data_IF_400254344186
#
_entry.id   IF_400254344186
#
_cell.length_a   1.000
_cell.length_b   1.000
_cell.length_c   1.000
_cell.angle_alpha   90.00
_cell.angle_beta   90.00
_cell.angle_gamma   90.00
#
_symmetry.space_group_name_H-M   'P 1'
#
loop_
_entity.id
_entity.type
_entity.pdbx_description
1 polymer ?
2 non-polymer ?
3 non-polymer ?
4 water ?
#
# COMPACT_ATOMS: atom_id res chain seq x y z
N UNK A 1 5.75 3.88 23.39
CA UNK A 1 5.49 5.22 22.82
C UNK A 1 5.50 5.22 21.31
N UNK A 2 4.45 5.76 20.70
CA UNK A 2 4.38 5.95 19.28
C UNK A 2 5.08 7.21 18.85
N UNK A 3 5.80 7.13 17.74
CA UNK A 3 6.34 8.32 17.09
C UNK A 3 6.28 8.17 15.59
N UNK A 4 5.87 9.23 14.92
CA UNK A 4 5.80 9.21 13.46
C UNK A 4 7.20 9.20 12.80
N UNK A 5 8.23 9.56 13.56
CA UNK A 5 9.60 9.63 13.02
C UNK A 5 10.46 8.44 13.40
N UNK A 6 9.84 7.40 13.94
CA UNK A 6 10.53 6.14 14.22
C UNK A 6 9.69 4.99 13.67
N UNK A 7 10.29 3.82 13.55
CA UNK A 7 9.54 2.62 13.19
C UNK A 7 8.89 2.06 14.45
N UNK A 8 7.59 1.80 14.37
CA UNK A 8 6.82 1.36 15.52
C UNK A 8 6.44 -0.11 15.40
N UNK A 9 6.56 -0.87 16.48
CA UNK A 9 6.16 -2.29 16.43
C UNK A 9 4.65 -2.44 16.31
N UNK A 10 4.17 -3.65 16.06
CA UNK A 10 2.74 -3.84 15.84
C UNK A 10 1.88 -3.44 17.02
N UNK A 11 2.28 -3.82 18.23
CA UNK A 11 1.53 -3.44 19.43
C UNK A 11 1.30 -1.92 19.44
N UNK A 12 2.34 -1.17 19.10
CA UNK A 12 2.30 0.29 19.08
C UNK A 12 1.42 0.82 17.94
N UNK A 13 1.57 0.27 16.75
CA UNK A 13 0.74 0.69 15.61
C UNK A 13 -0.74 0.38 15.91
N UNK A 14 -1.01 -0.81 16.43
CA UNK A 14 -2.38 -1.20 16.78
C UNK A 14 -3.01 -0.22 17.78
N UNK A 15 -2.26 0.12 18.84
CA UNK A 15 -2.74 1.07 19.84
C UNK A 15 -2.93 2.44 19.21
N UNK A 16 -2.05 2.79 18.27
CA UNK A 16 -2.17 4.06 17.57
C UNK A 16 -3.42 4.12 16.73
N UNK A 17 -3.79 3.03 16.06
CA UNK A 17 -5.02 3.04 15.25
C UNK A 17 -6.24 3.35 16.13
N UNK A 18 -6.24 2.82 17.35
CA UNK A 18 -7.34 3.06 18.28
C UNK A 18 -7.30 4.50 18.78
N UNK A 19 -6.12 4.98 19.15
CA UNK A 19 -5.95 6.33 19.70
C UNK A 19 -6.22 7.44 18.68
N UNK A 20 -5.71 7.27 17.46
CA UNK A 20 -5.87 8.30 16.43
C UNK A 20 -7.35 8.41 16.05
N UNK A 21 -8.06 7.29 16.11
CA UNK A 21 -9.50 7.26 15.84
C UNK A 21 -10.28 7.98 16.95
N UNK A 22 -9.94 7.66 18.20
CA UNK A 22 -10.62 8.24 19.35
C UNK A 22 -10.38 9.76 19.45
N UNK A 23 -9.18 10.19 19.05
CA UNK A 23 -8.80 11.61 19.12
C UNK A 23 -9.42 12.44 17.99
N UNK A 24 -9.83 11.78 16.91
CA UNK A 24 -10.31 12.46 15.71
C UNK A 24 -11.63 11.88 15.16
N UNK A 25 -12.67 11.81 16.01
CA UNK A 25 -13.91 11.12 15.64
C UNK A 25 -14.63 11.72 14.42
N UNK A 26 -14.41 13.01 14.16
CA UNK A 26 -15.06 13.70 13.05
C UNK A 26 -14.40 13.41 11.71
N UNK A 27 -13.22 12.78 11.75
CA UNK A 27 -12.39 12.58 10.57
C UNK A 27 -11.98 11.12 10.35
N UNK A 28 -12.00 10.31 11.42
CA UNK A 28 -11.51 8.92 11.34
C UNK A 28 -12.45 7.92 12.00
N UNK A 29 -12.71 6.82 11.30
CA UNK A 29 -13.33 5.64 11.91
C UNK A 29 -12.48 4.42 11.63
N UNK A 30 -12.60 3.41 12.50
CA UNK A 30 -11.79 2.21 12.38
C UNK A 30 -12.67 0.96 12.32
N UNK A 31 -12.32 0.05 11.42
CA UNK A 31 -12.93 -1.28 11.37
C UNK A 31 -11.85 -2.33 11.23
N UNK A 32 -12.21 -3.59 11.43
CA UNK A 32 -11.37 -4.72 11.11
C UNK A 32 -12.00 -5.44 9.93
N UNK A 33 -11.20 -5.69 8.89
CA UNK A 33 -11.70 -6.29 7.66
C UNK A 33 -11.47 -7.79 7.62
N UNK A 34 -10.82 -8.30 8.66
CA UNK A 34 -10.57 -9.72 8.78
C UNK A 34 -9.48 -10.00 9.78
N UNK A 35 -9.03 -11.24 9.84
CA UNK A 35 -7.94 -11.62 10.73
C UNK A 35 -6.83 -12.29 9.93
N UNK A 36 -5.61 -12.16 10.43
CA UNK A 36 -4.46 -12.79 9.81
C UNK A 36 -4.44 -14.29 10.10
N UNK A 37 -3.51 -15.00 9.48
CA UNK A 37 -3.28 -16.40 9.77
C UNK A 37 -3.19 -16.65 11.28
N UNK A 38 -2.46 -15.81 11.99
CA UNK A 38 -2.26 -15.96 13.44
C UNK A 38 -3.38 -15.37 14.30
N UNK A 39 -4.37 -14.75 13.65
CA UNK A 39 -5.56 -14.28 14.34
C UNK A 39 -5.53 -12.81 14.73
N UNK A 40 -4.58 -12.05 14.19
CA UNK A 40 -4.50 -10.62 14.45
C UNK A 40 -5.52 -9.86 13.61
N UNK A 41 -6.20 -8.90 14.23
CA UNK A 41 -7.17 -8.06 13.51
C UNK A 41 -6.48 -7.19 12.47
N UNK A 42 -7.00 -7.21 11.25
CA UNK A 42 -6.49 -6.38 10.15
C UNK A 42 -7.28 -5.06 10.15
N UNK A 43 -6.69 -4.02 10.73
CA UNK A 43 -7.39 -2.75 10.92
C UNK A 43 -7.34 -1.88 9.67
N UNK A 44 -8.44 -1.18 9.46
CA UNK A 44 -8.59 -0.25 8.35
C UNK A 44 -9.11 1.06 8.89
N UNK A 45 -8.48 2.15 8.50
CA UNK A 45 -8.94 3.48 8.88
C UNK A 45 -9.67 4.13 7.71
N UNK A 46 -10.84 4.69 7.97
CA UNK A 46 -11.57 5.48 6.99
C UNK A 46 -11.38 6.93 7.37
N UNK A 47 -10.68 7.67 6.51
CA UNK A 47 -10.26 9.03 6.79
C UNK A 47 -11.02 10.00 5.89
N UNK A 48 -11.74 10.93 6.49
CA UNK A 48 -12.55 11.90 5.75
C UNK A 48 -13.71 12.40 6.57
N UNK A 49 -14.21 13.56 6.20
CA UNK A 49 -15.41 14.11 6.84
C UNK A 49 -16.65 13.45 6.24
N UNK A 50 -17.57 12.93 7.08
CA UNK A 50 -18.78 12.32 6.53
C UNK A 50 -19.53 13.22 5.54
N UNK A 51 -20.09 12.59 4.51
CA UNK A 51 -20.87 13.28 3.49
C UNK A 51 -21.55 12.25 2.61
N UNK A 52 -22.48 12.69 1.75
CA UNK A 52 -23.25 11.76 0.95
C UNK A 52 -22.52 11.32 -0.33
N UNK A 53 -22.67 10.04 -0.67
CA UNK A 53 -22.15 9.47 -1.92
C UNK A 53 -20.71 9.85 -2.25
N UNK A 54 -19.83 9.77 -1.26
CA UNK A 54 -18.44 10.16 -1.44
C UNK A 54 -17.67 9.09 -2.20
N UNK A 55 -16.90 9.47 -3.25
CA UNK A 55 -15.95 8.53 -3.84
C UNK A 55 -14.82 8.26 -2.85
N UNK A 56 -14.06 7.20 -3.08
CA UNK A 56 -13.01 6.81 -2.15
C UNK A 56 -11.71 6.47 -2.87
N UNK A 57 -10.61 6.66 -2.14
CA UNK A 57 -9.30 6.17 -2.55
C UNK A 57 -8.87 5.16 -1.50
N UNK A 58 -8.35 4.02 -1.96
CA UNK A 58 -7.88 2.97 -1.05
C UNK A 58 -6.37 2.92 -1.10
N UNK A 59 -5.74 3.00 0.06
CA UNK A 59 -4.29 2.87 0.17
C UNK A 59 -3.90 1.84 1.22
N UNK A 60 -3.00 0.93 0.85
CA UNK A 60 -2.47 -0.02 1.81
C UNK A 60 -0.96 0.06 1.91
N UNK A 61 -0.47 -0.35 3.07
CA UNK A 61 0.95 -0.44 3.33
C UNK A 61 1.25 -1.80 3.96
N UNK A 62 2.53 -2.16 3.98
CA UNK A 62 2.93 -3.33 4.74
C UNK A 62 2.53 -4.68 4.16
N UNK A 63 2.41 -4.78 2.84
CA UNK A 63 2.29 -6.09 2.20
C UNK A 63 3.51 -6.94 2.55
N UNK A 64 4.70 -6.35 2.44
CA UNK A 64 5.96 -7.06 2.63
C UNK A 64 6.56 -6.64 3.94
N UNK A 65 6.81 -7.63 4.79
CA UNK A 65 7.09 -7.39 6.20
C UNK A 65 8.30 -6.49 6.46
N UNK A 66 9.36 -6.70 5.68
CA UNK A 66 10.62 -6.01 5.91
C UNK A 66 10.64 -4.56 5.40
N UNK A 67 9.60 -4.16 4.66
CA UNK A 67 9.58 -2.83 4.03
C UNK A 67 9.03 -1.79 4.99
N UNK A 68 9.76 -1.56 6.07
CA UNK A 68 9.28 -0.76 7.20
C UNK A 68 8.89 0.66 6.87
N UNK A 69 9.54 1.24 5.85
CA UNK A 69 9.18 2.59 5.45
C UNK A 69 7.75 2.65 4.89
N UNK A 70 7.26 1.54 4.34
CA UNK A 70 5.87 1.47 3.87
C UNK A 70 4.91 1.68 5.03
N UNK A 71 5.08 0.90 6.10
CA UNK A 71 4.23 1.03 7.29
C UNK A 71 4.30 2.42 7.82
N UNK A 72 5.51 2.99 7.87
CA UNK A 72 5.71 4.34 8.37
C UNK A 72 4.95 5.37 7.53
N UNK A 73 4.89 5.14 6.22
CA UNK A 73 4.20 6.10 5.37
C UNK A 73 2.69 6.13 5.59
N UNK A 74 2.05 4.98 5.76
CA UNK A 74 0.59 5.00 6.01
C UNK A 74 0.28 5.79 7.26
N UNK A 75 1.11 5.63 8.29
CA UNK A 75 0.94 6.40 9.52
C UNK A 75 1.12 7.89 9.25
N UNK A 76 2.15 8.24 8.45
CA UNK A 76 2.42 9.63 8.12
C UNK A 76 1.29 10.27 7.37
N UNK A 77 0.66 9.54 6.47
CA UNK A 77 -0.48 10.07 5.74
C UNK A 77 -1.60 10.49 6.68
N UNK A 78 -1.92 9.62 7.64
CA UNK A 78 -2.94 9.93 8.62
C UNK A 78 -2.52 11.12 9.50
N UNK A 79 -1.25 11.13 9.90
CA UNK A 79 -0.65 12.27 10.60
C UNK A 79 -0.95 13.59 9.87
N UNK A 80 -0.66 13.61 8.58
CA UNK A 80 -0.87 14.79 7.73
C UNK A 80 -2.33 15.19 7.65
N UNK A 81 -3.22 14.20 7.49
CA UNK A 81 -4.65 14.45 7.40
C UNK A 81 -5.17 15.14 8.65
N UNK A 82 -4.82 14.62 9.82
CA UNK A 82 -5.38 15.16 11.06
C UNK A 82 -4.70 16.48 11.45
N UNK A 83 -3.43 16.64 11.10
CA UNK A 83 -2.71 17.86 11.42
C UNK A 83 -3.16 19.04 10.55
N UNK A 84 -3.30 18.80 9.25
CA UNK A 84 -3.49 19.91 8.31
C UNK A 84 -4.93 20.15 7.86
N UNK A 85 -5.85 19.25 8.22
CA UNK A 85 -7.26 19.46 7.91
C UNK A 85 -7.76 20.79 8.50
N UNK A 86 -8.35 21.64 7.66
CA UNK A 86 -8.84 22.96 8.09
C UNK A 86 -7.83 24.08 7.86
N UNK A 87 -6.56 23.72 7.79
CA UNK A 87 -5.47 24.68 7.61
C UNK A 87 -4.98 24.74 6.17
N UNK A 88 -4.83 23.58 5.55
CA UNK A 88 -4.32 23.50 4.19
C UNK A 88 -5.48 23.23 3.24
N UNK A 89 -5.65 24.11 2.26
CA UNK A 89 -6.79 24.07 1.34
C UNK A 89 -7.02 22.74 0.62
N UNK A 90 -5.94 22.13 0.12
CA UNK A 90 -6.06 20.91 -0.68
C UNK A 90 -6.44 19.72 0.15
N UNK A 91 -5.72 19.49 1.24
CA UNK A 91 -6.04 18.37 2.13
C UNK A 91 -7.47 18.49 2.67
N UNK A 92 -7.88 19.72 2.98
CA UNK A 92 -9.24 19.92 3.49
C UNK A 92 -10.29 19.59 2.43
N UNK A 93 -10.07 20.05 1.19
CA UNK A 93 -10.96 19.67 0.10
C UNK A 93 -10.98 18.17 -0.12
N UNK A 94 -9.80 17.54 -0.11
CA UNK A 94 -9.73 16.09 -0.30
C UNK A 94 -10.61 15.35 0.71
N UNK A 95 -10.47 15.72 1.98
CA UNK A 95 -11.16 14.99 3.05
C UNK A 95 -12.65 15.34 3.12
N UNK A 96 -13.02 16.52 2.63
CA UNK A 96 -14.42 16.90 2.55
C UNK A 96 -15.17 16.18 1.44
N UNK A 97 -14.47 15.91 0.34
CA UNK A 97 -15.10 15.39 -0.88
C UNK A 97 -14.89 13.90 -1.11
N UNK A 98 -13.80 13.35 -0.60
CA UNK A 98 -13.58 11.92 -0.72
C UNK A 98 -13.21 11.27 0.60
N UNK A 99 -13.33 9.95 0.66
CA UNK A 99 -12.85 9.18 1.79
C UNK A 99 -11.56 8.48 1.41
N UNK A 100 -10.65 8.39 2.36
CA UNK A 100 -9.45 7.58 2.18
C UNK A 100 -9.54 6.37 3.07
N UNK A 101 -9.46 5.19 2.49
CA UNK A 101 -9.31 3.98 3.28
C UNK A 101 -7.83 3.72 3.39
N UNK A 102 -7.31 3.74 4.61
CA UNK A 102 -5.89 3.52 4.87
C UNK A 102 -5.74 2.24 5.66
N UNK A 103 -5.07 1.26 5.05
CA UNK A 103 -4.80 0.00 5.72
C UNK A 103 -3.33 0.01 6.12
N UNK A 104 -3.05 0.32 7.41
CA UNK A 104 -1.67 0.61 7.82
C UNK A 104 -0.70 -0.56 7.67
N UNK A 105 -1.15 -1.77 8.00
CA UNK A 105 -0.31 -2.95 7.86
C UNK A 105 -1.18 -4.12 7.41
N UNK A 106 -0.94 -4.65 6.22
CA UNK A 106 -1.69 -5.82 5.78
C UNK A 106 -1.11 -7.09 6.38
N UNK A 107 0.19 -7.29 6.20
CA UNK A 107 0.86 -8.50 6.64
C UNK A 107 1.41 -8.33 8.06
N UNK A 108 0.47 -8.36 9.01
CA UNK A 108 0.77 -8.11 10.42
C UNK A 108 1.67 -9.21 11.00
N UNK A 109 1.36 -10.46 10.65
CA UNK A 109 2.14 -11.58 11.19
C UNK A 109 3.60 -11.48 10.76
N UNK A 110 3.83 -11.18 9.49
CA UNK A 110 5.19 -11.02 8.98
C UNK A 110 5.88 -9.85 9.65
N UNK A 111 5.13 -8.75 9.83
CA UNK A 111 5.71 -7.56 10.47
C UNK A 111 6.21 -7.87 11.89
N UNK A 112 5.37 -8.53 12.68
CA UNK A 112 5.76 -8.94 14.03
C UNK A 112 7.04 -9.77 13.96
N UNK A 113 7.08 -10.69 13.01
CA UNK A 113 8.26 -11.55 12.82
C UNK A 113 9.53 -10.77 12.51
N UNK A 114 9.41 -9.66 11.76
CA UNK A 114 10.60 -8.84 11.48
C UNK A 114 11.12 -8.13 12.72
N UNK A 115 10.24 -7.90 13.70
CA UNK A 115 10.63 -7.28 14.97
C UNK A 115 11.20 -8.26 15.96
N UNK A 116 10.75 -9.50 15.90
CA UNK A 116 11.08 -10.49 16.92
C UNK A 116 12.15 -11.51 16.52
N UNK A 117 12.19 -11.87 15.24
CA UNK A 117 13.03 -12.99 14.79
C UNK A 117 13.93 -12.72 13.58
N UNK A 118 13.39 -12.06 12.55
CA UNK A 118 14.10 -11.96 11.28
C UNK A 118 13.74 -10.68 10.56
N UNK A 119 14.62 -9.69 10.67
CA UNK A 119 14.40 -8.36 10.10
C UNK A 119 14.12 -8.38 8.61
N UNK A 120 14.61 -9.42 7.93
CA UNK A 120 14.53 -9.48 6.46
C UNK A 120 13.40 -10.37 5.92
N UNK A 121 12.48 -10.77 6.80
CA UNK A 121 11.32 -11.55 6.39
C UNK A 121 10.43 -10.74 5.47
N UNK A 122 9.89 -11.39 4.44
CA UNK A 122 9.05 -10.75 3.41
C UNK A 122 7.60 -11.23 3.43
N UNK A 123 7.44 -12.54 3.51
CA UNK A 123 6.17 -13.20 3.26
C UNK A 123 5.22 -13.20 4.46
N UNK A 124 4.05 -13.81 4.29
CA UNK A 124 3.17 -14.08 5.42
C UNK A 124 3.83 -15.13 6.33
N UNK A 125 3.10 -15.53 7.38
CA UNK A 125 3.61 -16.56 8.29
C UNK A 125 2.73 -17.80 8.32
N UNK A 126 1.96 -18.02 7.25
CA UNK A 126 1.16 -19.23 7.11
C UNK A 126 1.97 -20.47 6.74
N UNK A 127 1.41 -21.63 7.01
CA UNK A 127 2.09 -22.89 6.73
C UNK A 127 1.82 -23.35 5.31
N UNK A 128 2.66 -24.27 4.84
CA UNK A 128 2.53 -24.85 3.51
C UNK A 128 2.57 -26.37 3.58
N UNK A 129 1.71 -27.01 2.80
CA UNK A 129 1.63 -28.47 2.75
C UNK A 129 2.94 -29.08 2.25
N UNK A 130 3.34 -30.18 2.88
CA UNK A 130 4.46 -31.00 2.43
C UNK A 130 5.84 -30.41 2.64
N UNK A 131 5.93 -29.35 3.46
CA UNK A 131 7.18 -28.69 3.77
C UNK A 131 7.08 -27.95 5.10
N UNK A 132 8.23 -27.63 5.71
CA UNK A 132 8.25 -26.78 6.90
C UNK A 132 8.50 -25.31 6.54
N UNK A 133 8.76 -25.03 5.26
CA UNK A 133 8.94 -23.66 4.80
C UNK A 133 7.66 -22.86 5.00
N UNK A 134 7.82 -21.63 5.48
CA UNK A 134 6.72 -20.78 5.90
C UNK A 134 6.47 -19.63 4.92
N UNK A 135 5.19 -19.37 4.65
CA UNK A 135 4.79 -18.10 4.06
C UNK A 135 4.54 -18.07 2.58
N UNK A 136 3.68 -17.13 2.19
CA UNK A 136 3.33 -16.84 0.81
C UNK A 136 3.61 -15.36 0.59
N UNK A 137 4.05 -15.01 -0.62
CA UNK A 137 4.20 -13.61 -0.98
C UNK A 137 2.82 -13.02 -1.26
N UNK A 138 2.34 -12.10 -0.40
CA UNK A 138 0.97 -11.61 -0.60
C UNK A 138 0.81 -10.89 -1.93
N UNK A 139 1.88 -10.29 -2.43
CA UNK A 139 1.80 -9.60 -3.71
C UNK A 139 2.08 -10.51 -4.91
N UNK A 140 1.99 -11.82 -4.68
CA UNK A 140 1.92 -12.79 -5.76
C UNK A 140 0.66 -13.66 -5.60
N UNK A 141 -0.20 -13.27 -4.66
CA UNK A 141 -1.34 -14.11 -4.26
C UNK A 141 -2.70 -13.66 -4.79
N UNK A 142 -2.72 -12.63 -5.62
CA UNK A 142 -3.99 -12.15 -6.16
C UNK A 142 -4.33 -12.80 -7.50
N UNK A 143 -5.61 -12.77 -7.83
CA UNK A 143 -6.12 -13.37 -9.06
C UNK A 143 -5.86 -12.47 -10.27
N UNK A 144 -4.59 -12.38 -10.66
CA UNK A 144 -4.12 -11.53 -11.76
C UNK A 144 -2.98 -12.25 -12.48
N UNK A 145 -3.31 -13.01 -13.53
CA UNK A 145 -2.35 -13.90 -14.18
C UNK A 145 -1.67 -14.80 -13.17
N UNK A 146 -2.44 -15.26 -12.18
CA UNK A 146 -1.87 -15.88 -10.98
C UNK A 146 -0.88 -16.98 -11.24
N UNK A 147 0.28 -16.84 -10.59
CA UNK A 147 1.41 -17.80 -10.61
C UNK A 147 2.00 -18.13 -11.98
N UNK A 148 1.99 -17.18 -12.91
CA UNK A 148 2.48 -17.44 -14.27
C UNK A 148 3.87 -16.90 -14.61
N UNK A 149 4.23 -15.75 -14.04
CA UNK A 149 5.52 -15.12 -14.32
C UNK A 149 5.97 -14.36 -13.09
N UNK A 150 7.28 -14.32 -12.85
CA UNK A 150 7.83 -13.56 -11.72
C UNK A 150 7.30 -14.02 -10.38
N UNK A 151 6.76 -15.24 -10.34
CA UNK A 151 6.24 -15.84 -9.13
C UNK A 151 6.69 -17.29 -9.10
N UNK A 152 7.00 -17.78 -7.91
CA UNK A 152 7.53 -19.13 -7.75
C UNK A 152 6.44 -20.10 -7.28
N UNK A 153 6.56 -21.34 -7.74
CA UNK A 153 5.70 -22.42 -7.27
C UNK A 153 6.29 -23.15 -6.04
N UNK A 154 7.49 -22.74 -5.64
CA UNK A 154 8.20 -23.37 -4.53
C UNK A 154 7.85 -22.61 -3.24
N UNK A 155 7.20 -23.30 -2.28
CA UNK A 155 6.83 -22.64 -1.01
C UNK A 155 8.02 -22.12 -0.20
N UNK A 156 9.23 -22.62 -0.49
CA UNK A 156 10.43 -22.15 0.18
C UNK A 156 11.03 -20.88 -0.42
N UNK A 157 10.40 -20.37 -1.48
CA UNK A 157 10.90 -19.19 -2.20
C UNK A 157 10.24 -17.91 -1.75
N UNK A 158 10.96 -16.80 -1.91
CA UNK A 158 10.49 -15.50 -1.46
C UNK A 158 9.29 -14.95 -2.24
N UNK A 159 9.12 -15.41 -3.49
CA UNK A 159 7.99 -14.97 -4.33
C UNK A 159 6.94 -16.08 -4.51
N UNK A 160 6.88 -17.01 -3.55
CA UNK A 160 5.90 -18.08 -3.60
C UNK A 160 4.49 -17.52 -3.76
N UNK A 161 3.78 -18.03 -4.76
CA UNK A 161 2.44 -17.52 -5.13
C UNK A 161 1.31 -18.03 -4.25
N UNK A 162 1.59 -19.01 -3.38
CA UNK A 162 0.57 -19.63 -2.54
C UNK A 162 -0.04 -20.85 -3.20
N UNK A 163 -0.94 -21.51 -2.48
CA UNK A 163 -1.58 -22.73 -2.97
C UNK A 163 -2.67 -22.44 -4.01
N UNK A 164 -3.20 -21.21 -3.98
CA UNK A 164 -4.25 -20.76 -4.90
C UNK A 164 -4.34 -19.24 -4.76
N UNK A 165 -4.92 -18.56 -5.75
CA UNK A 165 -5.18 -17.13 -5.61
C UNK A 165 -6.07 -16.91 -4.39
N UNK A 166 -5.72 -15.91 -3.58
CA UNK A 166 -6.45 -15.55 -2.36
C UNK A 166 -6.43 -16.66 -1.29
N UNK A 167 -5.42 -17.52 -1.35
CA UNK A 167 -5.23 -18.55 -0.35
C UNK A 167 -4.92 -17.97 1.03
N UNK A 168 -4.31 -16.79 1.07
CA UNK A 168 -3.96 -16.17 2.34
C UNK A 168 -5.15 -15.42 2.92
N UNK A 169 -5.33 -15.56 4.22
CA UNK A 169 -6.40 -14.84 4.91
C UNK A 169 -6.33 -13.34 4.66
N UNK A 170 -5.11 -12.80 4.65
CA UNK A 170 -4.90 -11.36 4.50
C UNK A 170 -5.31 -10.84 3.12
N UNK A 171 -4.95 -11.58 2.07
CA UNK A 171 -5.25 -11.15 0.71
C UNK A 171 -6.73 -11.36 0.40
N UNK A 172 -7.30 -12.46 0.91
CA UNK A 172 -8.74 -12.68 0.80
C UNK A 172 -9.51 -11.53 1.47
N UNK A 173 -9.07 -11.13 2.66
CA UNK A 173 -9.74 -10.04 3.37
C UNK A 173 -9.69 -8.73 2.57
N UNK A 174 -8.53 -8.41 2.01
CA UNK A 174 -8.36 -7.20 1.21
C UNK A 174 -9.22 -7.25 -0.06
N UNK A 175 -9.14 -8.37 -0.78
CA UNK A 175 -9.90 -8.54 -2.01
C UNK A 175 -11.41 -8.49 -1.74
N UNK A 176 -11.84 -9.10 -0.64
CA UNK A 176 -13.25 -9.04 -0.26
C UNK A 176 -13.70 -7.61 0.02
N UNK A 177 -12.88 -6.83 0.74
CA UNK A 177 -13.25 -5.46 1.05
C UNK A 177 -13.38 -4.63 -0.23
N UNK A 178 -12.40 -4.76 -1.12
CA UNK A 178 -12.42 -4.00 -2.36
C UNK A 178 -13.63 -4.39 -3.21
N UNK A 179 -13.90 -5.69 -3.36
CA UNK A 179 -15.08 -6.15 -4.10
C UNK A 179 -16.38 -5.59 -3.51
N UNK A 180 -16.48 -5.58 -2.18
CA UNK A 180 -17.67 -5.07 -1.48
C UNK A 180 -17.87 -3.55 -1.61
N UNK A 181 -16.81 -2.85 -2.01
CA UNK A 181 -16.83 -1.39 -2.06
C UNK A 181 -16.42 -0.83 -3.42
N UNK A 182 -16.53 -1.68 -4.44
CA UNK A 182 -15.96 -1.42 -5.76
C UNK A 182 -16.52 -0.19 -6.44
N UNK A 183 -18.20 0.14 -5.98
CA UNK A 183 -18.87 1.27 -6.62
C UNK A 183 -18.30 2.61 -6.15
N UNK A 184 -17.63 2.62 -4.99
CA UNK A 184 -17.11 3.86 -4.44
C UNK A 184 -15.60 4.07 -4.61
N UNK A 185 -14.83 2.99 -4.63
CA UNK A 185 -13.38 3.09 -4.73
C UNK A 185 -12.96 3.43 -6.15
N UNK A 186 -12.34 4.60 -6.32
CA UNK A 186 -11.94 5.10 -7.64
C UNK A 186 -10.46 4.95 -7.91
N UNK A 187 -9.67 4.78 -6.85
CA UNK A 187 -8.23 4.64 -7.00
C UNK A 187 -7.70 3.69 -5.95
N UNK A 188 -6.67 2.94 -6.32
CA UNK A 188 -6.02 1.98 -5.45
C UNK A 188 -4.52 2.29 -5.43
N UNK A 189 -3.97 2.49 -4.24
CA UNK A 189 -2.55 2.83 -4.06
C UNK A 189 -1.92 1.86 -3.08
N UNK A 190 -0.82 1.24 -3.48
CA UNK A 190 -0.20 0.25 -2.63
C UNK A 190 1.27 0.60 -2.45
N UNK A 191 1.68 0.69 -1.19
CA UNK A 191 2.98 1.25 -0.83
C UNK A 191 3.99 0.16 -0.47
N UNK A 192 5.14 0.20 -1.14
CA UNK A 192 6.22 -0.77 -1.01
C UNK A 192 7.54 -0.05 -0.89
N UNK A 193 8.61 -0.80 -0.64
CA UNK A 193 9.98 -0.31 -0.89
C UNK A 193 10.82 -1.49 -1.38
N UNK A 194 12.00 -1.26 -1.97
CA UNK A 194 12.56 0.05 -2.31
C UNK A 194 12.82 0.06 -3.81
N UNK A 195 13.22 1.23 -4.31
CA UNK A 195 13.82 1.43 -5.65
C UNK A 195 13.34 2.73 -6.31
N UNK A 196 12.48 3.48 -5.63
CA UNK A 196 12.03 4.80 -6.11
C UNK A 196 11.31 4.76 -7.46
N UNK A 197 10.12 4.16 -7.44
CA UNK A 197 9.33 3.99 -8.66
C UNK A 197 7.85 4.25 -8.39
N UNK A 198 7.16 4.72 -9.42
CA UNK A 198 5.70 4.69 -9.45
C UNK A 198 5.31 3.77 -10.60
N UNK A 199 4.69 2.65 -10.27
CA UNK A 199 4.32 1.64 -11.23
C UNK A 199 2.81 1.58 -11.41
N UNK A 200 2.37 1.19 -12.59
CA UNK A 200 0.96 0.94 -12.84
C UNK A 200 0.85 -0.35 -13.69
N UNK A 201 -0.38 -0.83 -13.94
CA UNK A 201 -0.50 -2.11 -14.67
C UNK A 201 0.07 -2.05 -16.10
N UNK A 202 0.49 -3.17 -16.68
CA UNK A 202 0.42 -4.49 -16.07
C UNK A 202 1.79 -5.02 -15.71
N UNK A 203 1.80 -5.87 -14.68
CA UNK A 203 2.99 -6.65 -14.31
C UNK A 203 2.88 -8.11 -14.73
N UNK A 204 1.66 -8.65 -14.80
CA UNK A 204 1.52 -10.10 -15.02
C UNK A 204 1.68 -10.58 -16.47
N UNK A 205 1.63 -9.63 -17.40
CA UNK A 205 1.91 -9.89 -18.80
C UNK A 205 2.41 -8.60 -19.43
N UNK A 206 3.11 -8.73 -20.55
CA UNK A 206 3.52 -7.58 -21.32
C UNK A 206 2.33 -7.11 -22.16
N UNK A 207 1.45 -6.37 -21.51
CA UNK A 207 0.29 -5.74 -22.13
C UNK A 207 0.01 -4.44 -21.41
N UNK A 208 -0.73 -3.55 -22.05
CA UNK A 208 -0.98 -2.22 -21.49
C UNK A 208 -2.47 -2.02 -21.19
N UNK A 209 -2.76 -1.24 -20.14
CA UNK A 209 -4.13 -0.87 -19.79
C UNK A 209 -4.72 0.08 -20.84
N UNK A 210 -6.04 0.05 -20.99
CA UNK A 210 -6.74 0.89 -21.96
C UNK A 210 -6.41 2.37 -21.80
N UNK A 211 -6.26 2.82 -20.55
CA UNK A 211 -5.95 4.21 -20.25
C UNK A 211 -4.46 4.43 -19.98
N UNK A 212 -3.62 3.71 -20.71
CA UNK A 212 -2.17 3.79 -20.55
C UNK A 212 -1.59 5.19 -20.66
N UNK A 213 -2.04 5.97 -21.64
CA UNK A 213 -1.53 7.32 -21.83
C UNK A 213 -1.84 8.19 -20.61
N UNK A 214 -3.06 8.07 -20.09
CA UNK A 214 -3.49 8.80 -18.91
C UNK A 214 -2.66 8.43 -17.67
N UNK A 215 -2.45 7.13 -17.45
CA UNK A 215 -1.68 6.66 -16.30
C UNK A 215 -0.22 7.06 -16.41
N UNK A 216 0.33 6.96 -17.63
CA UNK A 216 1.70 7.35 -17.85
C UNK A 216 1.93 8.83 -17.53
N UNK A 217 1.03 9.67 -18.04
CA UNK A 217 1.14 11.10 -17.81
C UNK A 217 0.96 11.47 -16.34
N UNK A 218 0.04 10.79 -15.66
CA UNK A 218 -0.18 11.01 -14.24
C UNK A 218 1.05 10.60 -13.42
N UNK A 219 1.60 9.43 -13.70
CA UNK A 219 2.79 8.97 -13.00
C UNK A 219 3.97 9.91 -13.25
N UNK A 220 4.13 10.36 -14.49
CA UNK A 220 5.19 11.30 -14.84
C UNK A 220 5.08 12.60 -14.05
N UNK A 221 3.86 13.13 -13.95
CA UNK A 221 3.63 14.35 -13.21
C UNK A 221 3.81 14.17 -11.71
N UNK A 222 3.42 13.01 -11.19
CA UNK A 222 3.58 12.73 -9.76
C UNK A 222 5.06 12.59 -9.38
N UNK A 223 5.83 11.96 -10.26
CA UNK A 223 7.29 11.85 -10.11
C UNK A 223 7.94 13.23 -10.08
N UNK A 224 7.49 14.11 -10.97
CA UNK A 224 8.02 15.48 -11.04
C UNK A 224 7.68 16.24 -9.76
N UNK A 225 6.44 16.08 -9.30
CA UNK A 225 6.03 16.74 -8.05
C UNK A 225 6.84 16.24 -6.84
N UNK A 226 7.07 14.94 -6.77
CA UNK A 226 7.86 14.35 -5.69
C UNK A 226 9.27 14.95 -5.65
N UNK A 227 9.87 15.12 -6.83
CA UNK A 227 11.24 15.62 -6.95
C UNK A 227 11.41 17.06 -6.50
N UNK A 228 10.32 17.82 -6.47
CA UNK A 228 10.41 19.25 -6.14
C UNK A 228 10.97 19.49 -4.74
N UNK A 229 10.76 18.55 -3.82
CA UNK A 229 11.11 18.79 -2.43
C UNK A 229 12.61 18.61 -2.13
N UNK A 230 13.16 17.44 -2.45
CA UNK A 230 14.55 17.10 -2.15
C UNK A 230 15.35 16.60 -3.35
N UNK A 231 14.73 16.64 -4.53
CA UNK A 231 15.40 16.22 -5.75
C UNK A 231 15.46 14.71 -5.93
N UNK A 232 14.69 13.97 -5.13
CA UNK A 232 14.69 12.52 -5.19
C UNK A 232 14.16 12.07 -6.54
N UNK A 233 14.91 11.17 -7.19
CA UNK A 233 14.61 10.75 -8.57
C UNK A 233 13.87 9.42 -8.59
N UNK A 234 12.65 9.45 -9.10
CA UNK A 234 11.85 8.25 -9.31
C UNK A 234 11.75 7.93 -10.79
N UNK A 235 11.63 6.65 -11.11
CA UNK A 235 11.22 6.23 -12.44
C UNK A 235 9.76 5.79 -12.40
N UNK A 236 9.15 5.58 -13.56
CA UNK A 236 7.73 5.26 -13.61
C UNK A 236 7.42 4.48 -14.87
N UNK A 237 6.33 3.74 -14.84
CA UNK A 237 5.82 3.06 -16.02
C UNK A 237 5.04 1.82 -15.67
N UNK A 238 4.62 1.06 -16.70
CA UNK A 238 3.97 -0.22 -16.46
C UNK A 238 4.94 -1.18 -15.78
N UNK A 239 4.43 -1.95 -14.82
CA UNK A 239 5.28 -2.76 -13.96
C UNK A 239 6.22 -3.68 -14.70
N UNK A 240 5.70 -4.41 -15.70
CA UNK A 240 6.46 -5.46 -16.36
C UNK A 240 7.78 -4.95 -16.96
N UNK A 241 7.75 -3.73 -17.49
CA UNK A 241 8.91 -3.15 -18.19
C UNK A 241 9.67 -2.11 -17.37
N UNK A 242 9.12 -1.71 -16.22
CA UNK A 242 9.75 -0.70 -15.38
C UNK A 242 10.55 -1.31 -14.22
N UNK A 243 10.03 -2.39 -13.66
CA UNK A 243 10.78 -3.12 -12.63
C UNK A 243 11.06 -4.56 -13.07
N UNK A 244 9.99 -5.34 -13.29
CA UNK A 244 10.09 -6.72 -13.79
C UNK A 244 8.68 -7.31 -13.96
N UNK A 245 8.53 -8.35 -14.80
CA UNK A 245 7.25 -9.05 -14.82
C UNK A 245 7.02 -9.79 -13.51
N UNK A 246 5.81 -9.69 -13.00
CA UNK A 246 5.42 -10.33 -11.75
C UNK A 246 3.91 -10.51 -11.75
N UNK A 247 3.48 -11.75 -11.62
CA UNK A 247 2.06 -12.08 -11.63
C UNK A 247 1.48 -12.11 -10.22
N UNK A 248 0.17 -11.88 -10.12
CA UNK A 248 -0.54 -12.00 -8.85
C UNK A 248 -0.50 -10.76 -7.98
N UNK A 249 -0.17 -9.60 -8.55
CA UNK A 249 -0.09 -8.35 -7.81
C UNK A 249 -1.45 -7.73 -7.56
N UNK A 250 -1.58 -7.04 -6.42
CA UNK A 250 -2.84 -6.43 -6.05
C UNK A 250 -3.21 -5.26 -6.95
N UNK A 251 -2.23 -4.50 -7.42
CA UNK A 251 -2.53 -3.37 -8.31
C UNK A 251 -3.14 -3.82 -9.63
N UNK A 252 -2.59 -4.89 -10.23
CA UNK A 252 -3.14 -5.45 -11.47
C UNK A 252 -4.54 -5.99 -11.23
N UNK A 253 -4.72 -6.68 -10.11
CA UNK A 253 -6.03 -7.22 -9.76
C UNK A 253 -7.06 -6.13 -9.58
N UNK A 254 -6.71 -5.09 -8.82
CA UNK A 254 -7.60 -3.96 -8.60
C UNK A 254 -8.00 -3.30 -9.92
N UNK A 255 -7.02 -3.10 -10.80
CA UNK A 255 -7.29 -2.52 -12.11
C UNK A 255 -8.25 -3.39 -12.92
N UNK A 256 -8.05 -4.69 -12.90
CA UNK A 256 -8.92 -5.62 -13.60
C UNK A 256 -10.34 -5.70 -13.02
N UNK A 257 -10.52 -5.17 -11.81
CA UNK A 257 -11.87 -5.03 -11.22
C UNK A 257 -12.58 -3.79 -11.74
N UNK A 258 -11.83 -2.90 -12.40
CA UNK A 258 -12.38 -1.67 -12.94
C UNK A 258 -11.89 -0.41 -12.25
N UNK A 259 -10.95 -0.55 -11.31
CA UNK A 259 -10.38 0.62 -10.64
C UNK A 259 -9.32 1.20 -11.56
N UNK A 260 -9.64 2.32 -12.20
CA UNK A 260 -8.85 2.82 -13.34
C UNK A 260 -7.52 3.47 -12.95
N UNK A 261 -7.42 3.91 -11.69
CA UNK A 261 -6.19 4.53 -11.20
C UNK A 261 -5.62 3.60 -10.15
N UNK A 262 -4.66 2.78 -10.57
CA UNK A 262 -4.09 1.77 -9.71
C UNK A 262 -2.57 1.90 -9.80
N UNK A 263 -1.93 2.19 -8.68
CA UNK A 263 -0.49 2.44 -8.65
C UNK A 263 0.21 1.72 -7.52
N UNK A 264 1.42 1.26 -7.80
CA UNK A 264 2.33 0.77 -6.77
C UNK A 264 3.41 1.83 -6.59
N UNK A 265 3.66 2.22 -5.34
CA UNK A 265 4.76 3.10 -5.01
C UNK A 265 5.89 2.28 -4.40
N UNK A 266 7.08 2.42 -4.95
CA UNK A 266 8.29 1.85 -4.35
C UNK A 266 9.10 3.00 -3.80
N UNK A 267 9.19 3.09 -2.47
CA UNK A 267 9.80 4.25 -1.83
C UNK A 267 11.33 4.17 -1.78
N UNK A 268 11.95 5.05 -1.02
CA UNK A 268 13.41 5.11 -0.88
C UNK A 268 13.97 3.81 -0.30
N UNK A 269 15.24 3.48 -0.55
CA UNK A 269 16.15 4.23 -1.42
C UNK A 269 16.40 3.46 -2.72
N UNK A 270 17.61 3.56 -3.27
CA UNK A 270 17.95 2.83 -4.49
C UNK A 270 18.94 1.70 -4.22
N UNK A 271 19.11 1.36 -2.94
CA UNK A 271 19.94 0.21 -2.56
C UNK A 271 21.04 0.42 -1.54
N UNK A 272 21.36 1.67 -1.21
CA UNK A 272 22.43 1.92 -0.21
C UNK A 272 22.07 1.27 1.13
N UNK A 273 20.86 1.54 1.61
CA UNK A 273 20.31 0.89 2.80
C UNK A 273 19.25 -0.15 2.47
N UNK A 274 18.57 0.02 1.34
CA UNK A 274 17.54 -0.92 0.91
C UNK A 274 16.41 -0.96 1.92
N UNK A 275 16.09 -2.15 2.42
CA UNK A 275 14.98 -2.32 3.34
C UNK A 275 15.24 -1.74 4.72
N UNK A 276 16.50 -1.60 5.08
CA UNK A 276 16.86 -1.13 6.41
C UNK A 276 17.14 0.38 6.35
N UNK A 277 16.22 1.10 5.70
CA UNK A 277 16.31 2.55 5.60
C UNK A 277 16.32 3.16 6.99
N UNK A 278 17.31 4.02 7.29
CA UNK A 278 17.39 4.53 8.66
C UNK A 278 16.20 5.40 9.04
N UNK A 279 15.90 5.40 10.34
CA UNK A 279 14.84 6.23 10.89
C UNK A 279 15.02 7.71 10.57
N UNK A 280 16.28 8.14 10.46
CA UNK A 280 16.61 9.52 10.13
C UNK A 280 16.05 9.94 8.76
N UNK A 281 15.71 8.98 7.91
CA UNK A 281 15.14 9.29 6.59
C UNK A 281 13.61 9.22 6.53
N UNK A 282 12.95 8.84 7.63
CA UNK A 282 11.49 8.68 7.61
C UNK A 282 10.80 9.99 7.24
N UNK A 283 11.15 11.08 7.92
CA UNK A 283 10.51 12.37 7.68
C UNK A 283 10.61 12.80 6.21
N UNK A 284 11.83 12.81 5.66
CA UNK A 284 12.02 13.28 4.29
C UNK A 284 11.34 12.38 3.27
N UNK A 285 11.43 11.07 3.48
CA UNK A 285 10.80 10.11 2.59
C UNK A 285 9.29 10.32 2.59
N UNK A 286 8.72 10.46 3.78
CA UNK A 286 7.27 10.59 3.88
C UNK A 286 6.77 11.92 3.33
N UNK A 287 7.50 13.00 3.59
CA UNK A 287 7.07 14.31 3.12
C UNK A 287 7.11 14.39 1.59
N UNK A 288 8.16 13.87 0.96
CA UNK A 288 8.19 13.92 -0.51
C UNK A 288 7.11 13.00 -1.10
N UNK A 289 6.88 11.85 -0.47
CA UNK A 289 5.87 10.90 -0.96
C UNK A 289 4.48 11.52 -0.85
N UNK A 290 4.24 12.28 0.22
CA UNK A 290 2.99 13.03 0.37
C UNK A 290 2.66 13.85 -0.86
N UNK A 291 3.68 14.45 -1.46
CA UNK A 291 3.46 15.31 -2.61
C UNK A 291 2.94 14.50 -3.80
N UNK A 292 3.49 13.31 -4.01
CA UNK A 292 3.03 12.44 -5.08
C UNK A 292 1.62 11.92 -4.81
N UNK A 293 1.36 11.50 -3.57
CA UNK A 293 0.04 10.98 -3.20
C UNK A 293 -1.04 12.06 -3.33
N UNK A 294 -0.73 13.28 -2.90
CA UNK A 294 -1.67 14.39 -3.01
C UNK A 294 -1.89 14.78 -4.47
N UNK A 295 -0.84 14.67 -5.29
CA UNK A 295 -0.98 14.94 -6.71
C UNK A 295 -1.97 13.97 -7.38
N UNK A 296 -1.80 12.68 -7.10
CA UNK A 296 -2.70 11.65 -7.62
C UNK A 296 -4.12 11.89 -7.11
N UNK A 297 -4.24 12.20 -5.82
CA UNK A 297 -5.54 12.44 -5.20
C UNK A 297 -6.27 13.60 -5.86
N UNK A 298 -5.56 14.71 -6.07
CA UNK A 298 -6.14 15.88 -6.72
C UNK A 298 -6.57 15.54 -8.14
N UNK A 299 -5.77 14.74 -8.84
CA UNK A 299 -6.13 14.32 -10.19
C UNK A 299 -7.42 13.51 -10.18
N UNK A 300 -7.51 12.53 -9.30
CA UNK A 300 -8.71 11.70 -9.20
C UNK A 300 -9.94 12.56 -8.92
N UNK A 301 -9.82 13.47 -7.93
CA UNK A 301 -10.91 14.37 -7.56
C UNK A 301 -11.40 15.20 -8.76
N UNK A 302 -10.46 15.64 -9.59
CA UNK A 302 -10.75 16.52 -10.71
C UNK A 302 -11.17 15.85 -12.00
N UNK A 303 -11.15 14.52 -12.03
CA UNK A 303 -11.50 13.77 -13.24
C UNK A 303 -12.48 12.66 -12.96
N UNK A 304 -13.43 12.93 -12.07
CA UNK A 304 -14.45 11.94 -11.71
C UNK A 304 -15.45 11.69 -12.84
X LIG B 1 7.20 -4.87 -1.47
X LIG C 1 8.50 -4.14 -4.55
X LIG D 1 4.22 17.62 6.33
X LIG E 1 -3.86 -7.27 18.95
X LIG F 1 2.01 9.16 18.13
X LIG G 1 6.09 -5.81 -5.29
X LIG G 1 7.26 -5.61 -4.89
X LIG G 1 5.56 -6.95 -5.23
X LIG G 1 5.34 -4.62 -5.82
#
# INVERSE_FOLDING_TARGET
GHSYEKYNNWETIEAWTKQVTSENPDLISRTAIGTTFLGNNIYLLKVGKPGPNKPAIFMDCGFHAREWISHAFCQWFVREAVLTYGYESHMTEFLNKLDFYVLPVLNIDGYIYTWTKNRMWRKTRSTNAGTTCIGTDPNRNFDAGWCTTGASTDPCDETYCGSAAESEKETKALADFIRNNLSSIKAYLTIHSYSQMILYPYSYDYKLPENNAELNNLAKAAVKELATLYGTKYTYGPGATTIYPAAGGSDDWAYDQGIKYSFTFELRDKGRYGFILPESQIQATCEETMLAIKYVTNYVLGHL
ZN ZN
ZN ZN
ZN ZN
ZN ZN
ZN ZN
ACT C O OXT CH3
#
